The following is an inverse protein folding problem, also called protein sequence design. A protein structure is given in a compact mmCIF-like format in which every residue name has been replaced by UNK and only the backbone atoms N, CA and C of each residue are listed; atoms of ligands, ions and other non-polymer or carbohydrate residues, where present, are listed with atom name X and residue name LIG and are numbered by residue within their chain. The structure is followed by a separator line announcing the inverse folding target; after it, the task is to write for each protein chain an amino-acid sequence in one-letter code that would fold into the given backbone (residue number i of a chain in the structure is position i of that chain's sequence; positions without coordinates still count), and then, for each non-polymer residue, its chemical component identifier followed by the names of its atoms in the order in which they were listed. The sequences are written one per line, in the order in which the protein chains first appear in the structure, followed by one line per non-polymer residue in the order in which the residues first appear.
data_IF_697170683980
#
_entry.id   IF_697170683980
#
_cell.length_a   1.000
_cell.length_b   1.000
_cell.length_c   1.000
_cell.angle_alpha   90.00
_cell.angle_beta   90.00
_cell.angle_gamma   90.00
#
_symmetry.space_group_name_H-M   'P 1'
#
loop_
_entity.id
_entity.type
_entity.pdbx_description
1 polymer ?
#
# COMPACT_ATOMS: atom_id res chain seq x y z
N UNK A 1 50.45 20.76 -72.45
CA UNK A 1 49.41 19.64 -72.03
C UNK A 1 48.70 18.68 -72.78
N UNK A 2 48.81 18.01 -72.90
CA UNK A 2 47.94 16.96 -73.79
C UNK A 2 46.11 17.08 -73.44
N UNK A 3 45.40 16.89 -74.03
CA UNK A 3 43.59 17.15 -73.60
C UNK A 3 43.03 15.89 -73.26
N UNK A 4 44.09 15.28 -73.61
CA UNK A 4 43.47 13.40 -72.97
C UNK A 4 43.87 13.62 -70.72
N UNK A 5 44.90 14.43 -70.68
CA UNK A 5 45.50 14.21 -69.32
C UNK A 5 44.34 15.51 -68.70
N UNK A 6 43.90 16.67 -69.34
CA UNK A 6 42.94 17.37 -68.54
C UNK A 6 41.36 16.46 -68.32
N UNK A 7 41.12 15.78 -69.37
CA UNK A 7 40.02 14.64 -69.31
C UNK A 7 39.90 13.98 -68.74
N UNK A 8 41.35 13.19 -68.26
CA UNK A 8 41.13 12.21 -67.14
C UNK A 8 41.36 12.97 -65.76
N UNK A 9 41.85 14.10 -65.45
CA UNK A 9 41.49 14.72 -64.34
C UNK A 9 40.89 14.52 -64.04
N UNK A 10 39.62 15.34 -64.61
CA UNK A 10 38.41 15.89 -64.65
C UNK A 10 37.25 15.02 -64.21
N UNK A 11 37.68 13.85 -65.18
CA UNK A 11 36.56 12.11 -64.53
C UNK A 11 36.92 11.85 -63.36
N UNK A 12 38.36 11.99 -63.10
CA UNK A 12 38.27 11.36 -61.37
C UNK A 12 37.93 12.35 -60.43
N UNK A 13 37.91 13.93 -60.34
CA UNK A 13 37.91 14.81 -59.71
C UNK A 13 36.04 14.67 -59.48
N UNK A 14 35.92 14.74 -60.41
CA UNK A 14 33.72 14.65 -60.46
C UNK A 14 33.69 12.96 -59.46
N UNK A 15 34.03 11.98 -60.32
CA UNK A 15 34.03 10.55 -59.77
C UNK A 15 33.94 10.49 -58.23
N UNK A 16 35.44 11.49 -57.86
CA UNK A 16 35.99 11.70 -56.07
C UNK A 16 34.65 12.26 -55.20
N UNK A 17 34.10 13.64 -55.99
CA UNK A 17 33.01 14.32 -55.35
C UNK A 17 31.96 13.96 -55.43
N UNK A 18 31.12 12.91 -56.34
CA UNK A 18 30.41 12.07 -56.57
C UNK A 18 30.38 10.97 -54.78
N UNK A 19 31.11 10.45 -55.08
CA UNK A 19 31.37 9.31 -53.92
C UNK A 19 31.31 9.89 -52.48
N UNK A 20 32.24 11.36 -52.76
CA UNK A 20 32.28 11.88 -51.15
C UNK A 20 31.02 12.37 -50.67
N UNK A 21 30.06 12.81 -51.46
CA UNK A 21 28.50 13.38 -51.40
C UNK A 21 27.91 12.10 -51.19
N UNK A 22 28.19 11.07 -51.93
CA UNK A 22 26.77 10.02 -51.24
C UNK A 22 27.35 9.34 -49.72
N UNK A 23 28.31 8.95 -50.00
CA UNK A 23 28.48 8.74 -48.43
C UNK A 23 28.61 9.76 -47.59
N UNK A 24 29.08 11.45 -47.23
CA UNK A 24 28.26 11.66 -46.69
C UNK A 24 27.09 12.49 -46.51
N UNK A 25 25.70 12.09 -47.73
CA UNK A 25 24.59 12.39 -47.17
C UNK A 25 23.90 10.57 -46.65
N UNK A 26 24.53 10.09 -47.36
CA UNK A 26 24.26 8.23 -47.10
C UNK A 26 24.48 8.24 -45.42
N UNK A 27 25.54 8.68 -44.87
CA UNK A 27 25.37 8.45 -43.53
C UNK A 27 24.92 9.53 -42.43
N UNK A 28 24.68 10.63 -43.00
CA UNK A 28 23.68 11.32 -42.27
C UNK A 28 22.62 11.02 -41.78
N UNK A 29 21.61 10.64 -43.49
CA UNK A 29 20.39 10.45 -43.18
C UNK A 29 20.20 9.13 -42.55
N UNK A 30 21.15 7.94 -42.53
CA UNK A 30 20.84 6.71 -41.77
C UNK A 30 21.15 7.16 -40.36
N UNK A 31 22.23 7.74 -40.17
CA UNK A 31 22.88 7.64 -38.68
C UNK A 31 21.40 8.84 -38.32
N UNK A 32 20.49 9.04 -38.57
CA UNK A 32 19.29 10.16 -38.17
C UNK A 32 17.98 9.44 -37.90
N UNK A 33 18.23 8.28 -38.88
CA UNK A 33 17.16 7.17 -39.02
C UNK A 33 17.34 6.21 -37.70
N UNK A 34 18.60 5.72 -37.29
CA UNK A 34 19.08 4.69 -36.57
C UNK A 34 18.56 5.66 -34.96
N UNK A 35 19.46 6.98 -35.07
CA UNK A 35 18.94 7.79 -34.11
C UNK A 35 17.32 7.76 -33.54
N UNK A 36 16.51 7.97 -34.57
CA UNK A 36 15.40 8.69 -33.99
C UNK A 36 14.76 7.11 -33.47
N UNK A 37 14.46 6.39 -34.34
CA UNK A 37 14.17 4.73 -33.62
C UNK A 37 14.69 4.24 -32.89
N UNK A 38 15.73 4.40 -31.99
CA UNK A 38 16.99 4.20 -30.61
C UNK A 38 16.29 5.27 -29.89
N UNK A 39 15.99 6.20 -29.79
CA UNK A 39 14.93 7.37 -29.30
C UNK A 39 13.50 6.87 -29.04
N UNK A 40 13.16 6.20 -30.19
CA UNK A 40 11.36 6.12 -30.09
C UNK A 40 10.81 4.70 -29.17
N UNK A 41 12.12 3.81 -29.39
CA UNK A 41 12.14 2.61 -28.83
C UNK A 41 12.66 2.88 -27.22
N UNK A 42 13.68 3.54 -27.03
CA UNK A 42 13.50 3.95 -25.51
C UNK A 42 12.63 4.35 -24.51
N UNK A 43 11.49 5.74 -25.86
CA UNK A 43 10.90 6.57 -25.03
C UNK A 43 9.71 5.55 -24.74
N UNK A 44 9.13 4.73 -25.65
CA UNK A 44 8.25 3.69 -25.69
C UNK A 44 7.76 2.26 -24.61
N UNK A 45 9.44 2.26 -24.33
CA UNK A 45 10.18 1.84 -22.94
C UNK A 45 9.92 1.98 -21.93
N UNK A 46 10.51 3.27 -21.40
CA UNK A 46 9.92 3.96 -20.66
C UNK A 46 8.31 4.28 -20.31
N UNK A 47 7.61 4.47 -21.30
CA UNK A 47 6.38 4.68 -21.09
C UNK A 47 5.50 3.51 -20.82
N UNK A 48 6.04 2.60 -21.47
CA UNK A 48 5.39 1.01 -21.08
C UNK A 48 6.14 0.49 -19.60
N UNK A 49 6.97 0.99 -19.11
CA UNK A 49 7.39 0.83 -17.48
C UNK A 49 6.99 1.39 -16.68
N UNK A 50 6.57 2.78 -16.86
CA UNK A 50 5.87 3.66 -15.69
C UNK A 50 4.40 3.48 -16.25
N UNK A 51 3.65 2.83 -17.03
CA UNK A 51 2.26 2.81 -16.78
C UNK A 51 2.32 1.09 -16.19
N UNK A 52 3.34 0.15 -16.65
CA UNK A 52 2.92 -1.22 -15.53
C UNK A 52 3.24 -0.47 -14.11
N UNK A 53 3.91 0.42 -14.10
CA UNK A 53 4.38 0.44 -12.72
C UNK A 53 3.19 1.53 -11.73
N UNK A 54 2.55 2.27 -12.07
CA UNK A 54 1.10 2.61 -12.38
C UNK A 54 0.24 2.13 -12.26
N UNK A 55 0.01 0.88 -13.24
CA UNK A 55 -1.01 0.06 -12.73
C UNK A 55 -0.85 -1.16 -11.88
N UNK A 56 0.19 -1.11 -11.50
CA UNK A 56 0.46 -1.84 -10.02
C UNK A 56 -0.05 -1.25 -8.69
N UNK A 57 0.60 0.11 -8.46
CA UNK A 57 0.10 0.94 -7.63
C UNK A 57 -0.96 1.24 -7.84
N UNK A 58 -2.11 1.29 -8.73
CA UNK A 58 -3.21 1.73 -8.37
C UNK A 58 -4.12 0.25 -8.09
N UNK A 59 -3.46 -0.76 -8.57
CA UNK A 59 -4.13 -2.34 -7.91
C UNK A 59 -4.14 -2.34 -6.41
N UNK A 60 -3.02 -1.50 -5.89
CA UNK A 60 -2.14 -1.83 -4.38
C UNK A 60 -3.09 -0.63 -3.89
N UNK A 61 -3.28 0.16 -4.45
CA UNK A 61 -4.07 1.55 -3.81
C UNK A 61 -5.52 1.32 -3.82
N UNK A 62 -6.23 0.39 -4.82
CA UNK A 62 -7.77 0.05 -4.99
C UNK A 62 -7.65 -1.23 -3.22
N UNK A 63 -6.98 -1.76 -3.51
CA UNK A 63 -6.57 -2.65 -2.63
C UNK A 63 -6.60 -2.53 -0.94
N UNK A 64 -5.68 -1.09 -0.54
CA UNK A 64 -6.10 0.26 0.47
C UNK A 64 -7.15 0.40 0.97
N UNK A 65 -8.01 1.25 -0.33
CA UNK A 65 -9.40 1.25 -0.08
C UNK A 65 -10.18 0.83 0.29
N UNK A 66 -10.32 -0.40 -0.16
CA UNK A 66 -11.04 -1.87 -0.17
C UNK A 66 -10.95 -2.04 1.88
N UNK A 67 -10.00 -2.06 2.00
CA UNK A 67 -9.99 -2.69 3.63
C UNK A 67 -9.72 -1.48 4.79
N UNK A 68 -9.64 0.11 4.11
CA UNK A 68 -9.73 1.31 5.06
C UNK A 68 -11.18 1.22 5.61
N UNK A 69 -12.27 1.10 4.54
CA UNK A 69 -13.44 1.44 5.42
C UNK A 69 -14.01 -0.61 6.13
N UNK A 70 -13.70 -1.26 5.93
CA UNK A 70 -13.35 -2.14 6.41
C UNK A 70 -13.15 -2.20 8.29
N UNK A 71 -11.92 -1.71 7.91
CA UNK A 71 -10.75 -1.85 9.33
C UNK A 71 -11.68 -0.62 10.33
N UNK A 72 -12.38 0.52 9.85
CA UNK A 72 -12.94 1.52 10.51
C UNK A 72 -13.97 0.95 11.46
N UNK A 73 -15.18 0.27 11.09
CA UNK A 73 -16.21 -0.23 12.09
C UNK A 73 -15.48 -1.24 12.79
N UNK A 74 -14.33 -2.36 12.42
CA UNK A 74 -13.85 -3.23 13.65
C UNK A 74 -13.09 -2.47 14.88
N UNK A 75 -12.63 -1.11 14.25
CA UNK A 75 -11.96 -0.78 15.45
C UNK A 75 -12.91 0.12 16.48
N UNK A 76 -14.15 0.58 15.85
CA UNK A 76 -15.46 1.23 16.51
C UNK A 76 -16.17 0.02 17.55
N UNK A 77 -16.01 -1.51 16.86
CA UNK A 77 -16.26 -2.69 17.60
C UNK A 77 -15.74 -3.07 18.57
N UNK A 78 -14.29 -3.17 18.64
CA UNK A 78 -13.25 -3.16 19.47
C UNK A 78 -13.36 -1.88 20.85
N UNK A 79 -13.53 -1.30 20.13
CA UNK A 79 -14.10 -0.03 21.30
C UNK A 79 -15.64 -0.41 21.87
N UNK A 80 -16.72 -0.86 21.40
CA UNK A 80 -17.49 -1.04 22.06
C UNK A 80 -17.22 -2.60 23.27
N UNK A 81 -15.81 -2.68 23.15
CA UNK A 81 -15.39 -3.91 24.34
C UNK A 81 -14.78 -3.04 25.30
N UNK A 82 -14.29 -1.70 25.34
CA UNK A 82 -13.71 -1.42 26.07
C UNK A 82 -14.33 -0.82 27.31
N UNK A 83 -16.03 0.14 26.46
CA UNK A 83 -16.67 0.96 27.49
C UNK A 83 -17.89 -0.14 27.92
N UNK A 84 -18.33 -0.79 27.82
CA UNK A 84 -19.08 -2.02 28.66
C UNK A 84 -17.97 -3.11 29.47
N UNK A 85 -17.17 -3.30 29.36
CA UNK A 85 -16.14 -4.04 29.99
C UNK A 85 -15.85 -2.63 31.18
N UNK A 86 -15.68 -1.60 31.26
CA UNK A 86 -15.04 -0.43 32.07
C UNK A 86 -16.70 -0.24 32.84
N UNK A 87 -17.76 -0.27 32.01
CA UNK A 87 -19.17 -0.55 33.35
C UNK A 87 -19.55 -1.74 33.56
N UNK A 88 -19.06 -2.80 33.19
CA UNK A 88 -19.24 -4.21 34.35
C UNK A 88 -18.06 -4.49 35.28
N UNK A 89 -17.20 -3.68 35.30
CA UNK A 89 -16.06 -3.40 36.45
C UNK A 89 -16.79 -2.25 37.44
N UNK A 90 -17.33 -1.41 37.12
CA UNK A 90 -17.83 -0.31 38.18
C UNK A 90 -18.87 -0.92 38.50
N UNK A 91 -19.97 -1.44 37.97
CA UNK A 91 -21.06 -2.77 38.33
C UNK A 91 -20.50 -3.68 39.65
N UNK A 92 -19.18 -4.23 39.31
CA UNK A 92 -18.67 -5.63 39.97
C UNK A 92 -18.26 -5.21 41.38
N UNK A 93 -17.44 -3.34 41.29
CA UNK A 93 -16.79 -2.41 42.11
C UNK A 93 -18.49 -2.38 43.27
N UNK A 94 -19.30 -1.59 42.54
CA UNK A 94 -20.48 -1.34 43.54
C UNK A 94 -20.89 -2.23 44.08
N UNK A 95 -21.90 -3.59 43.20
CA UNK A 95 -21.79 -4.87 44.11
C UNK A 95 -21.06 -5.89 45.25
N UNK A 96 -19.54 -5.26 45.39
CA UNK A 96 -18.41 -5.56 46.17
C UNK A 96 -19.13 -4.36 47.46
N UNK A 97 -18.97 -3.30 47.21
CA UNK A 97 -19.18 -2.58 48.24
C UNK A 97 -21.01 -2.96 48.91
N UNK A 98 -21.86 -3.29 47.89
CA UNK A 98 -22.86 -3.81 48.35
C UNK A 98 -22.58 -4.66 49.67
N UNK A 99 -22.49 -5.86 49.07
CA UNK A 99 -22.10 -6.81 50.10
C UNK A 99 -21.28 -6.68 50.92
N UNK A 100 -20.36 -5.99 51.30
CA UNK A 100 -19.81 -5.36 52.29
C UNK A 100 -20.36 -4.76 53.06
N UNK A 101 -21.27 -3.78 52.72
CA UNK A 101 -22.54 -3.44 53.51
C UNK A 101 -23.20 -4.21 54.62
N UNK A 102 -23.92 -5.30 53.27
CA UNK A 102 -24.59 -6.45 54.18
C UNK A 102 -24.40 -7.36 55.19
N UNK A 103 -23.04 -7.44 54.24
CA UNK A 103 -22.56 -8.36 56.14
C UNK A 103 -21.81 -7.19 57.15
N UNK A 104 -21.70 -5.97 57.18
CA UNK A 104 -21.47 -5.12 58.09
C UNK A 104 -22.86 -5.07 58.58
N UNK A 105 -24.26 -5.12 58.47
CA UNK A 105 -25.13 -5.34 58.95
C UNK A 105 -25.73 -5.78 59.60
N UNK A 106 -24.97 -7.10 58.76
CA UNK A 106 -25.59 -8.62 59.57
C UNK A 106 -27.16 -8.75 58.96
N UNK A 107 -27.80 -8.12 57.74
CA UNK A 107 -28.90 -8.37 57.52
C UNK A 107 -28.90 -8.79 55.92
N UNK A 108 -29.28 -10.37 56.44
CA UNK A 108 -29.61 -10.68 54.93
C UNK A 108 -28.44 -11.47 54.28
N UNK A 109 -28.37 -12.58 54.81
CA UNK A 109 -26.65 -13.47 54.45
C UNK A 109 -27.23 -13.77 52.79
N UNK A 110 -28.56 -14.05 52.47
CA UNK A 110 -28.79 -14.20 51.16
C UNK A 110 -28.71 -12.93 49.90
N UNK A 111 -28.46 -11.71 50.75
CA UNK A 111 -28.36 -10.15 49.37
C UNK A 111 -26.72 -10.09 49.42
N UNK A 112 -25.75 -10.62 50.79
CA UNK A 112 -24.92 -10.33 50.42
C UNK A 112 -23.95 -11.57 49.66
N UNK A 113 -24.42 -13.02 49.39
CA UNK A 113 -24.49 -14.57 48.23
C UNK A 113 -24.90 -13.89 47.22
N UNK A 114 -26.13 -12.91 47.15
CA UNK A 114 -26.47 -12.87 45.81
C UNK A 114 -25.96 -11.70 45.00
N UNK A 115 -25.33 -10.66 45.68
CA UNK A 115 -24.61 -9.83 45.39
C UNK A 115 -23.24 -10.45 45.22
N UNK A 116 -22.65 -10.91 46.04
CA UNK A 116 -21.20 -11.72 45.58
C UNK A 116 -21.49 -12.74 43.60
N UNK A 117 -22.40 -13.15 43.92
CA UNK A 117 -22.63 -14.28 42.60
C UNK A 117 -22.72 -13.11 41.50
N UNK A 118 -23.62 -12.00 41.82
CA UNK A 118 -23.76 -10.88 40.54
C UNK A 118 -21.99 -10.44 40.45
N UNK A 119 -21.42 -10.38 41.31
CA UNK A 119 -19.64 -9.52 40.96
C UNK A 119 -19.61 -10.12 39.88
N UNK A 120 -19.78 -11.80 40.47
CA UNK A 120 -18.63 -12.84 40.10
C UNK A 120 -19.32 -13.37 38.21
N UNK A 121 -20.32 -12.43 38.74
CA UNK A 121 -21.16 -12.66 36.50
C UNK A 121 -20.69 -11.40 36.04
N UNK A 122 -20.97 -10.57 36.41
CA UNK A 122 -20.33 -9.15 36.31
C UNK A 122 -18.68 -9.30 35.29
N UNK A 123 -18.05 -9.89 36.35
CA UNK A 123 -16.38 -9.70 36.06
C UNK A 123 -16.39 -11.02 34.90
N UNK A 124 -17.13 -12.18 34.80
CA UNK A 124 -17.18 -13.30 33.86
C UNK A 124 -17.25 -12.83 32.50
N UNK A 125 -19.00 -11.69 32.38
CA UNK A 125 -18.71 -10.86 31.25
C UNK A 125 -17.80 -9.87 31.05
N UNK A 126 -17.13 -9.27 31.74
CA UNK A 126 -16.43 -8.25 31.51
C UNK A 126 -14.61 -8.93 30.95
N UNK A 127 -14.71 -10.23 31.49
CA UNK A 127 -13.71 -11.25 31.01
C UNK A 127 -14.22 -11.66 29.70
N UNK A 128 -15.43 -12.13 29.27
CA UNK A 128 -15.48 -12.57 27.65
C UNK A 128 -15.27 -11.01 27.21
N UNK A 129 -15.22 -9.85 27.26
CA UNK A 129 -15.18 -8.59 26.84
C UNK A 129 -13.46 -8.09 26.56
N UNK A 130 -12.78 -8.81 27.21
CA UNK A 130 -11.30 -8.67 26.89
C UNK A 130 -11.03 -8.41 25.52
N UNK A 131 -10.04 -7.73 25.17
CA UNK A 131 -9.73 -7.55 23.83
C UNK A 131 -8.86 -9.19 24.13
N UNK A 132 -8.91 -10.21 23.64
CA UNK A 132 -8.42 -11.37 23.40
C UNK A 132 -7.27 -11.05 23.24
N UNK A 133 -5.65 -10.82 24.19
CA UNK A 133 -4.75 -10.39 23.79
C UNK A 133 -4.36 -11.39 22.60
N UNK A 134 -4.21 -10.37 21.38
CA UNK A 134 -3.19 -10.75 20.78
C UNK A 134 -3.49 -12.44 19.86
N UNK A 135 -3.78 -12.75 18.41
CA UNK A 135 -3.84 -13.33 17.82
C UNK A 135 -2.43 -13.32 17.78
N UNK A 136 -1.20 -13.54 18.83
CA UNK A 136 0.09 -13.69 18.69
C UNK A 136 -0.02 -15.34 18.09
N UNK A 137 -0.08 -15.77 16.61
CA UNK A 137 -0.01 -17.03 16.34
C UNK A 137 -0.57 -16.83 15.11
N UNK A 138 -0.33 -16.44 14.21
CA UNK A 138 -0.44 -16.88 12.67
C UNK A 138 0.32 -16.13 11.80
#
# INVERSE_FOLDING_TARGET
MTAIQICALITISIGAALLYWAGYRGGLIDGRVDGEEGKNFERTNKTKTINELDASLRFIRADHKHLAPLCKPLKSSQAFGAKERQSLLDIAEKLRIAAETFSAFRTGKKLERDSLALREQALAMAALLAPEALEDAA
#
